data_IF_432813570487
#
_entry.id   IF_432813570487
#
_cell.length_a   1.000
_cell.length_b   1.000
_cell.length_c   1.000
_cell.angle_alpha   90.00
_cell.angle_beta   90.00
_cell.angle_gamma   90.00
#
_symmetry.space_group_name_H-M   'P 1'
#
loop_
_entity.id
_entity.type
_entity.pdbx_description
1 polymer ?
#
# COMPACT_ATOMS: atom_id res chain seq x y z
N UNK A 1 -7.80 21.70 -9.00
CA UNK A 1 -6.90 20.43 -9.36
C UNK A 1 -5.83 20.03 -8.04
N UNK A 2 -4.91 21.27 -7.61
CA UNK A 2 -3.69 20.72 -6.80
C UNK A 2 -3.96 20.61 -5.33
N UNK A 3 -5.21 21.00 -5.13
CA UNK A 3 -5.95 20.80 -3.11
C UNK A 3 -6.45 19.13 -3.58
N UNK A 4 -7.19 18.60 -3.93
CA UNK A 4 -7.19 17.70 -4.35
C UNK A 4 -6.58 16.45 -3.92
N UNK A 5 -5.50 16.51 -4.94
CA UNK A 5 -4.22 15.83 -5.11
C UNK A 5 -3.69 15.77 -3.51
N UNK A 6 -3.24 16.54 -2.93
CA UNK A 6 -2.57 16.86 -1.71
C UNK A 6 -3.71 16.45 -0.45
N UNK A 7 -4.79 16.42 -0.73
CA UNK A 7 -5.97 16.10 0.74
C UNK A 7 -6.19 14.26 0.52
N UNK A 8 -5.78 13.81 -0.93
CA UNK A 8 -6.14 12.62 -1.15
C UNK A 8 -5.01 11.66 -0.93
N UNK A 9 -3.85 12.47 -1.03
CA UNK A 9 -2.54 11.45 -0.31
C UNK A 9 -2.18 11.97 1.93
N UNK A 10 -2.85 13.13 1.89
CA UNK A 10 -2.73 13.29 3.22
C UNK A 10 -3.62 12.56 4.19
N UNK A 11 -4.76 12.74 3.83
CA UNK A 11 -5.99 12.14 4.67
C UNK A 11 -6.03 10.62 4.55
N UNK A 12 -5.74 9.62 3.58
CA UNK A 12 -5.84 8.06 3.80
C UNK A 12 -4.30 8.07 4.85
N UNK A 13 -3.24 9.05 4.92
CA UNK A 13 -1.62 8.45 5.49
C UNK A 13 -2.05 8.96 6.62
N UNK A 14 -2.87 9.99 7.40
CA UNK A 14 -3.25 10.14 8.67
C UNK A 14 -4.83 9.13 8.87
N UNK A 15 -4.90 8.79 8.45
CA UNK A 15 -6.16 7.53 9.07
C UNK A 15 -4.81 6.50 9.43
N UNK A 16 -4.47 5.81 9.06
CA UNK A 16 -2.85 4.99 10.02
C UNK A 16 -2.51 5.16 11.44
N UNK A 17 -2.69 6.59 11.45
CA UNK A 17 -2.84 7.26 13.09
C UNK A 17 -4.13 6.62 13.89
N UNK A 18 -4.61 7.26 12.63
CA UNK A 18 -6.34 7.28 13.56
C UNK A 18 -6.64 5.92 13.77
N UNK A 19 -6.39 4.95 13.13
CA UNK A 19 -6.32 3.11 13.36
C UNK A 19 -5.67 2.81 14.12
N UNK A 20 -4.38 3.30 14.79
CA UNK A 20 -3.96 3.12 15.90
C UNK A 20 -4.29 3.78 17.06
N UNK A 21 -4.88 4.65 17.14
CA UNK A 21 -6.18 5.00 18.69
C UNK A 21 -6.60 3.90 19.08
N UNK A 22 -7.19 2.70 18.64
CA UNK A 22 -7.77 1.48 19.54
C UNK A 22 -6.90 0.89 20.02
N UNK A 23 -5.71 0.59 19.15
CA UNK A 23 -4.36 -0.12 19.80
C UNK A 23 -4.07 0.34 21.21
N UNK A 24 -4.38 1.99 21.85
CA UNK A 24 -3.93 2.09 23.35
C UNK A 24 -4.29 1.51 24.03
N UNK A 25 -5.81 1.22 24.10
CA UNK A 25 -6.71 0.69 24.56
C UNK A 25 -6.79 -0.64 24.69
N UNK A 26 -6.74 -1.47 23.65
CA UNK A 26 -6.89 -3.29 23.33
C UNK A 26 -5.73 -3.89 23.44
N UNK A 27 -5.35 -3.58 25.00
CA UNK A 27 -4.48 -4.75 25.60
C UNK A 27 -3.91 -6.22 24.93
N UNK A 28 -5.40 -6.59 24.73
CA UNK A 28 -5.30 -8.18 24.23
C UNK A 28 -6.50 -8.36 23.37
N UNK A 29 -5.94 -7.99 21.72
CA UNK A 29 -6.63 -8.55 20.88
C UNK A 29 -6.83 -10.23 20.36
N UNK A 30 -8.32 -11.13 20.43
CA UNK A 30 -8.15 -12.19 19.86
C UNK A 30 -7.64 -12.30 18.77
N UNK A 31 -6.46 -13.56 18.40
CA UNK A 31 -6.34 -14.17 17.15
C UNK A 31 -7.17 -13.84 16.08
N UNK A 32 -8.55 -14.44 16.50
CA UNK A 32 -9.36 -14.39 15.45
C UNK A 32 -9.81 -13.08 14.67
N UNK A 33 -10.20 -12.22 15.55
CA UNK A 33 -10.32 -10.44 15.76
C UNK A 33 -9.30 -10.11 14.53
N UNK A 34 -7.63 -10.05 14.74
CA UNK A 34 -6.44 -9.74 14.23
C UNK A 34 -6.45 -10.49 12.55
N UNK A 35 -6.68 -11.69 12.61
CA UNK A 35 -7.01 -12.27 11.39
C UNK A 35 -8.16 -11.92 10.31
N UNK A 36 -9.17 -11.23 11.25
CA UNK A 36 -10.26 -10.66 10.35
C UNK A 36 -9.94 -9.14 9.94
N UNK A 37 -9.07 -8.21 10.62
CA UNK A 37 -8.61 -7.24 10.27
C UNK A 37 -7.34 -7.30 9.12
N UNK A 38 -6.86 -8.17 9.23
CA UNK A 38 -5.31 -8.30 8.37
C UNK A 38 -6.93 -8.91 6.72
N UNK A 39 -7.59 -9.87 7.32
CA UNK A 39 -8.01 -10.42 5.70
C UNK A 39 -9.15 -9.06 4.89
N UNK A 40 -9.77 -8.39 5.67
CA UNK A 40 -10.05 -7.22 5.84
C UNK A 40 -10.14 -5.91 4.76
N UNK A 41 -8.28 -5.26 5.55
CA UNK A 41 -7.60 -4.74 5.15
C UNK A 41 -6.99 -5.31 3.10
N UNK A 42 -6.88 -6.41 3.25
CA UNK A 42 -5.76 -7.46 2.43
C UNK A 42 -7.58 -7.27 1.17
N UNK A 43 -8.48 -7.35 1.70
CA UNK A 43 -9.64 -7.57 0.57
C UNK A 43 -9.70 -6.29 -0.06
N UNK A 44 -9.69 -5.14 0.55
CA UNK A 44 -9.86 -3.83 0.18
C UNK A 44 -8.83 -3.36 -1.01
N UNK A 45 -7.56 -4.15 -0.72
CA UNK A 45 -6.65 -3.93 -1.62
C UNK A 45 -6.25 -4.67 -2.66
N UNK A 46 -6.97 -5.78 -2.52
CA UNK A 46 -7.29 -6.43 -3.80
C UNK A 46 -8.24 -5.40 -4.82
N UNK A 47 -9.65 -5.32 -4.08
CA UNK A 47 -10.48 -4.75 -5.05
C UNK A 47 -10.08 -3.54 -5.34
N UNK A 48 -8.92 -2.48 -5.00
CA UNK A 48 -9.08 -1.22 -5.16
C UNK A 48 -7.97 -1.91 -6.42
N UNK A 49 -6.97 -3.24 -6.25
CA UNK A 49 -6.36 -3.06 -7.48
C UNK A 49 -6.92 -3.41 -8.49
N UNK A 50 -8.02 -4.53 -8.24
CA UNK A 50 -8.47 -4.62 -9.73
C UNK A 50 -9.49 -3.89 -10.38
N UNK A 51 -10.25 -2.85 -9.56
CA UNK A 51 -11.27 -2.02 -9.96
C UNK A 51 -11.33 -0.35 -10.29
N UNK A 52 -10.17 -0.48 -9.22
CA UNK A 52 -9.60 1.37 -9.39
C UNK A 52 -8.01 1.39 -9.86
N UNK A 53 -7.17 0.55 -10.17
CA UNK A 53 -6.29 0.35 -10.88
C UNK A 53 -6.02 -0.17 -12.52
N UNK A 54 -6.13 -1.35 -12.36
CA UNK A 54 -6.09 -2.17 -14.02
C UNK A 54 -7.02 -1.87 -14.22
N UNK A 55 -8.58 -2.09 -14.36
CA UNK A 55 -9.15 -1.49 -15.12
C UNK A 55 -8.96 -0.06 -15.94
N UNK A 56 -8.79 1.09 -14.88
CA UNK A 56 -8.30 2.30 -15.33
C UNK A 56 -7.51 2.66 -16.25
N UNK A 57 -6.30 2.02 -16.16
CA UNK A 57 -4.62 1.62 -16.29
C UNK A 57 -5.58 1.43 -18.15
N UNK A 58 -5.91 -0.43 -18.14
CA UNK A 58 -6.15 -0.99 -19.64
C UNK A 58 -7.21 -0.06 -20.46
N UNK A 59 -8.51 1.33 -19.53
CA UNK A 59 -9.17 1.79 -20.21
C UNK A 59 -7.99 3.11 -20.58
N UNK A 60 -7.04 3.90 -19.87
CA UNK A 60 -6.22 4.42 -20.34
C UNK A 60 -5.52 4.46 -21.78
N UNK A 61 -5.34 3.05 -22.26
CA UNK A 61 -4.75 2.50 -23.11
C UNK A 61 -5.13 3.10 -24.36
N UNK A 62 -6.47 3.11 -24.44
CA UNK A 62 -7.27 3.84 -25.85
C UNK A 62 -7.47 2.56 -26.60
N UNK A 63 -7.70 2.26 -27.83
CA UNK A 63 -8.46 1.21 -28.67
C UNK A 63 -7.23 0.05 -29.25
N UNK A 64 -6.65 0.17 -28.70
CA UNK A 64 -5.50 -0.96 -29.22
C UNK A 64 -5.47 -1.42 -27.20
N UNK A 65 -6.53 -2.97 -27.14
CA UNK A 65 -6.52 -3.33 -26.13
C UNK A 65 -6.18 -4.28 -25.32
N UNK A 66 -4.77 -4.72 -26.54
CA UNK A 66 -3.70 -5.69 -26.67
C UNK A 66 -2.47 -5.17 -26.22
N UNK A 67 -2.05 -3.43 -26.79
CA UNK A 67 -1.14 -2.73 -26.12
C UNK A 67 -1.90 -2.45 -25.10
N UNK A 68 -2.69 -2.21 -24.53
CA UNK A 68 -3.11 -1.50 -23.06
C UNK A 68 -2.45 -2.81 -22.21
N UNK A 69 -3.75 -3.91 -22.30
CA UNK A 69 -3.07 -4.91 -21.41
C UNK A 69 -1.64 -5.09 -21.28
N UNK A 70 -0.82 -4.90 -22.16
CA UNK A 70 0.53 -5.81 -21.97
C UNK A 70 1.24 -4.51 -21.55
N UNK A 71 1.18 -3.61 -21.99
CA UNK A 71 1.46 -2.36 -21.02
C UNK A 71 1.25 -2.14 -19.07
N UNK A 72 0.23 -2.63 -19.06
CA UNK A 72 -0.44 -2.67 -17.32
C UNK A 72 0.20 -3.97 -17.30
N UNK A 73 0.05 -4.70 -17.74
CA UNK A 73 0.87 -6.19 -17.24
C UNK A 73 2.31 -5.78 -17.43
N UNK A 74 3.01 -5.42 -18.64
CA UNK A 74 4.50 -5.03 -17.72
C UNK A 74 4.40 -4.21 -16.61
N UNK A 75 3.86 -2.98 -16.70
CA UNK A 75 3.72 -1.84 -15.39
C UNK A 75 3.49 -3.22 -13.77
N UNK A 76 2.56 -4.15 -13.48
CA UNK A 76 2.24 -4.92 -12.51
C UNK A 76 3.53 -5.57 -12.50
N UNK A 77 4.44 -6.11 -13.48
CA UNK A 77 5.43 -7.07 -13.19
C UNK A 77 6.45 -5.70 -12.45
N UNK A 78 6.92 -4.61 -13.72
CA UNK A 78 7.96 -4.14 -12.81
C UNK A 78 7.50 -3.80 -11.24
N UNK A 79 6.28 -3.46 -10.89
CA UNK A 79 6.10 -3.25 -9.32
C UNK A 79 6.04 -3.97 -8.63
N UNK A 80 6.11 -5.45 -8.57
CA UNK A 80 6.21 -6.90 -8.43
C UNK A 80 7.68 -6.65 -7.64
N UNK A 81 8.73 -6.55 -9.03
CA UNK A 81 10.15 -6.76 -9.12
C UNK A 81 10.15 -5.83 -8.11
N UNK A 82 10.22 -3.78 -8.56
CA UNK A 82 10.72 -3.43 -7.63
C UNK A 82 10.28 -3.57 -5.93
N UNK A 83 8.90 -4.18 -5.57
CA UNK A 83 8.86 -4.06 -4.50
C UNK A 83 9.38 -5.37 -3.72
N UNK A 84 9.63 -6.76 -4.32
CA UNK A 84 10.34 -8.00 -4.27
C UNK A 84 11.99 -7.10 -3.52
N UNK A 85 12.56 -6.06 -4.82
CA UNK A 85 14.06 -5.71 -4.74
C UNK A 85 13.61 -4.76 -2.75
N UNK A 86 12.61 -3.96 -2.63
CA UNK A 86 12.71 -3.01 -1.50
C UNK A 86 12.76 -4.00 -0.43
N UNK A 87 12.07 -5.29 -0.76
CA UNK A 87 12.06 -6.05 0.49
C UNK A 87 13.17 -6.76 0.88
N UNK A 88 14.09 -7.36 0.05
CA UNK A 88 14.78 -7.52 0.33
C UNK A 88 16.17 -6.90 0.74
N UNK A 89 15.95 -5.62 0.82
CA UNK A 89 16.82 -4.34 0.78
C UNK A 89 16.87 -4.19 2.32
N UNK A 90 15.22 -4.01 2.13
CA UNK A 90 15.04 -3.46 3.58
C UNK A 90 15.50 -4.14 4.92
N UNK A 91 16.07 -3.69 6.24
CA UNK A 91 17.16 -4.25 7.50
C UNK A 91 15.54 -4.98 7.60
N UNK A 92 15.22 -6.54 7.55
CA UNK A 92 14.16 -6.90 9.02
C UNK A 92 15.45 -8.34 9.48
N UNK A 93 14.70 -7.99 10.81
CA UNK A 93 14.82 -9.25 11.73
C UNK A 93 14.16 -10.15 11.65
N UNK A 94 14.26 -11.54 11.12
CA UNK A 94 13.51 -12.56 11.29
C UNK A 94 13.48 -12.81 12.68
N UNK A 95 12.65 -12.53 13.85
CA UNK A 95 12.11 -12.50 15.22
C UNK A 95 12.24 -14.42 15.33
N UNK A 96 12.07 -15.09 14.70
CA UNK A 96 12.20 -16.48 14.96
C UNK A 96 13.83 -17.00 14.57
N UNK A 97 14.02 -16.53 13.93
CA UNK A 97 15.31 -17.68 13.24
C UNK A 97 16.62 -17.26 13.41
N UNK A 98 16.90 -16.24 13.88
CA UNK A 98 18.21 -15.25 14.15
C UNK A 98 19.49 -14.85 12.73
N UNK A 99 18.27 -15.45 11.61
CA UNK A 99 18.97 -14.97 10.66
C UNK A 99 19.08 -13.30 9.92
N UNK A 100 20.36 -12.70 9.71
CA UNK A 100 20.37 -11.35 9.42
C UNK A 100 20.32 -11.66 7.68
N UNK A 101 19.18 -10.95 7.50
CA UNK A 101 18.98 -10.63 5.53
C UNK A 101 18.69 -9.22 5.66
N UNK A 102 19.59 -8.39 4.53
CA UNK A 102 19.68 -6.77 4.50
C UNK A 102 20.78 -6.53 4.90
N UNK A 103 21.29 -5.12 5.13
CA UNK A 103 22.68 -4.39 4.75
C UNK A 103 22.80 -4.84 6.38
N UNK A 104 23.72 -5.17 7.20
CA UNK A 104 24.22 -5.37 8.71
C UNK A 104 23.71 -4.22 9.86
N UNK A 105 22.70 -4.53 10.35
CA UNK A 105 22.17 -4.43 11.27
C UNK A 105 22.15 -4.94 12.49
N UNK A 106 23.46 -4.59 13.07
CA UNK A 106 24.10 -4.47 14.87
C UNK A 106 23.63 -3.77 15.36
N UNK A 107 22.79 -2.20 15.44
CA UNK A 107 22.01 -1.90 16.05
C UNK A 107 20.68 -0.94 15.97
N UNK A 108 19.95 -1.83 14.81
CA UNK A 108 18.52 -0.77 14.78
C UNK A 108 17.72 -1.39 16.16
N UNK A 109 17.12 -0.38 16.64
CA UNK A 109 15.86 -0.68 17.73
C UNK A 109 15.09 -1.01 16.76
N UNK A 110 14.36 -2.30 17.67
CA UNK A 110 13.60 -2.92 17.03
C UNK A 110 11.62 -2.26 16.14
N UNK A 111 11.89 -0.52 17.15
CA UNK A 111 10.76 0.30 16.99
C UNK A 111 11.14 0.95 15.41
N UNK A 112 12.39 0.51 14.74
CA UNK A 112 13.01 1.31 13.60
C UNK A 112 12.79 0.11 12.47
N UNK A 113 13.05 -0.87 12.43
CA UNK A 113 12.69 -2.44 11.96
C UNK A 113 10.87 -2.21 11.72
N UNK A 114 10.71 -1.51 12.61
CA UNK A 114 8.75 -1.53 12.31
C UNK A 114 8.46 -0.40 11.90
N UNK A 115 9.10 0.96 11.93
CA UNK A 115 8.65 2.20 10.90
C UNK A 115 9.05 1.92 9.89
N UNK A 116 10.35 1.35 8.96
CA UNK A 116 10.64 0.53 8.11
C UNK A 116 9.77 -0.01 6.83
N UNK A 117 9.29 -1.25 7.90
CA UNK A 117 8.18 -2.20 7.26
C UNK A 117 6.78 -1.02 7.38
N UNK A 118 6.31 -0.69 7.96
CA UNK A 118 5.02 -0.08 7.30
C UNK A 118 5.48 1.23 6.59
N UNK A 119 6.40 2.01 6.71
CA UNK A 119 6.81 2.69 5.24
C UNK A 119 6.72 2.33 4.32
N UNK A 120 7.33 1.02 3.92
CA UNK A 120 7.33 0.18 2.53
C UNK A 120 6.36 -0.28 2.24
N UNK A 121 5.59 -0.43 3.00
CA UNK A 121 4.08 -1.33 3.19
C UNK A 121 3.10 0.41 2.56
N UNK A 122 3.35 1.77 3.16
CA UNK A 122 2.77 3.02 2.77
C UNK A 122 2.76 3.83 1.22
N UNK A 123 4.51 3.13 1.21
CA UNK A 123 4.96 3.71 -0.28
C UNK A 123 4.01 3.13 -1.51
N UNK A 124 3.59 2.09 -1.45
CA UNK A 124 2.74 1.99 -2.90
C UNK A 124 1.13 2.39 -2.74
N UNK A 125 0.84 2.63 -1.74
CA UNK A 125 -0.79 3.45 -1.35
C UNK A 125 -0.39 4.47 -1.59
N UNK A 126 0.57 5.48 -1.26
CA UNK A 126 0.50 6.67 -1.65
C UNK A 126 0.49 6.76 -2.95
N UNK A 127 1.20 6.03 -3.82
CA UNK A 127 1.81 5.88 -5.43
C UNK A 127 0.45 5.33 -6.04
N UNK A 128 -0.24 4.39 -5.30
CA UNK A 128 -1.51 4.59 -5.89
C UNK A 128 -2.39 5.98 -6.06
N UNK A 129 -2.91 6.12 -4.30
CA UNK A 129 -3.38 7.60 -4.76
C UNK A 129 -3.05 8.11 -5.70
N UNK A 130 -1.72 8.93 -5.94
CA UNK A 130 -1.38 10.35 -6.58
C UNK A 130 -1.27 9.23 -7.98
N UNK A 131 -1.40 8.61 -8.16
CA UNK A 131 -1.71 7.78 -10.15
C UNK A 131 -3.10 8.21 -10.28
N UNK A 132 -3.88 8.04 -9.35
CA UNK A 132 -5.31 7.81 -9.40
C UNK A 132 -6.14 9.22 -9.21
N UNK A 133 -5.25 10.49 -8.79
CA UNK A 133 -5.44 11.49 -9.03
C UNK A 133 -4.91 12.42 -10.14
N UNK A 134 -3.84 11.83 -10.38
CA UNK A 134 -2.85 11.91 -11.84
C UNK A 134 -3.42 12.63 -12.76
N UNK A 135 -4.79 11.40 -13.28
CA UNK A 135 -5.64 12.28 -14.67
C UNK A 135 -5.90 13.32 -14.40
N UNK A 136 -6.32 13.96 -13.27
CA UNK A 136 -7.33 15.59 -12.80
C UNK A 136 -8.79 15.01 -12.92
N UNK A 137 -9.01 13.16 -13.13
CA UNK A 137 -10.38 13.12 -12.65
C UNK A 137 -10.23 12.59 -11.26
N UNK A 138 -11.50 13.28 -10.55
CA UNK A 138 -11.28 12.56 -8.76
C UNK A 138 -12.41 11.56 -9.17
N UNK A 139 -12.71 11.06 -9.88
CA UNK A 139 -13.84 10.03 -10.50
C UNK A 139 -12.67 8.80 -9.86
N UNK A 140 -11.50 8.79 -10.38
CA UNK A 140 -10.58 7.72 -10.30
C UNK A 140 -9.71 7.91 -8.99
N UNK A 141 -9.44 8.52 -8.76
CA UNK A 141 -8.68 8.65 -7.48
C UNK A 141 -9.34 8.64 -6.16
N UNK A 142 -10.55 9.21 -6.00
CA UNK A 142 -11.55 9.06 -4.95
C UNK A 142 -12.08 7.92 -4.01
N UNK A 143 -12.22 6.70 -5.25
CA UNK A 143 -12.51 5.34 -4.72
C UNK A 143 -11.47 4.89 -4.04
N UNK A 144 -10.13 5.09 -4.81
CA UNK A 144 -8.37 4.36 -4.10
C UNK A 144 -8.40 5.25 -2.70
N UNK A 145 -8.17 6.67 -2.29
CA UNK A 145 -8.00 7.26 -1.20
C UNK A 145 -8.77 6.94 -0.09
N UNK A 146 -10.60 6.65 -0.56
CA UNK A 146 -11.37 6.12 0.45
C UNK A 146 -11.09 4.96 1.04
N UNK A 147 -10.49 3.63 -0.18
CA UNK A 147 -10.47 2.10 0.17
C UNK A 147 -9.36 2.55 0.95
N UNK A 148 -7.64 2.88 0.74
CA UNK A 148 -7.18 3.12 1.55
C UNK A 148 -6.96 3.64 2.85
N UNK A 149 -8.08 4.83 3.00
CA UNK A 149 -8.09 5.04 4.30
C UNK A 149 -8.62 4.59 5.26
N UNK A 150 -10.02 3.43 4.66
CA UNK A 150 -10.88 2.38 5.07
C UNK A 150 -9.58 0.93 6.29
N UNK A 151 -8.96 0.97 5.29
CA UNK A 151 -8.02 0.11 5.77
C UNK A 151 -7.10 0.19 6.83
N UNK A 152 -6.32 1.46 6.72
CA UNK A 152 -5.65 2.27 7.33
C UNK A 152 -6.10 2.35 8.83
#
# INVERSE_FOLDING_TARGET
MHWTLILGLIIPGLMTGVGAIPALFAKNVKRKGLDMMLGFSAGIMLAATGFSLIVPSIEAGGDNLFLAVLVTGAGIFCGMVLIDMVDRLAPHEHLLNKRHEGMASDSLKKIWLFVIAITIHNIPEGMAVGVGFGSANVAHGLPIAVGIGLQN
#
